data_IF_147731571223
#
_entry.id   IF_147731571223
#
_cell.length_a   1.000
_cell.length_b   1.000
_cell.length_c   1.000
_cell.angle_alpha   90.00
_cell.angle_beta   90.00
_cell.angle_gamma   90.00
#
_symmetry.space_group_name_H-M   'P 1'
#
loop_
_entity.id
_entity.type
_entity.pdbx_description
1 polymer ?
#
# COMPACT_ATOMS: atom_id res chain seq x y z
N UNK A 1 4.91 -36.55 8.42
CA UNK A 1 3.36 -35.56 8.73
C UNK A 1 3.91 -34.95 10.29
N UNK A 2 4.40 -34.37 10.60
CA UNK A 2 4.24 -33.31 11.80
C UNK A 2 3.13 -32.77 12.36
N UNK A 3 2.69 -33.71 13.20
CA UNK A 3 1.37 -32.99 14.09
C UNK A 3 2.19 -31.38 14.35
N UNK A 4 1.09 -30.15 14.00
CA UNK A 4 0.71 -28.90 14.36
C UNK A 4 0.26 -29.19 15.84
N UNK A 5 1.52 -28.42 16.63
CA UNK A 5 1.31 -28.82 17.91
C UNK A 5 0.13 -27.34 18.38
N UNK A 6 -1.02 -27.90 18.70
CA UNK A 6 -2.06 -26.54 18.87
C UNK A 6 -1.43 -25.64 20.53
N UNK A 7 -1.10 -24.94 20.46
CA UNK A 7 -0.67 -23.94 21.69
C UNK A 7 -2.08 -23.31 21.97
N UNK A 8 -2.54 -24.01 23.20
CA UNK A 8 -3.38 -22.91 24.13
C UNK A 8 -2.82 -22.48 24.58
N UNK A 9 -3.38 -20.67 24.84
CA UNK A 9 -3.24 -19.78 25.81
C UNK A 9 -3.94 -19.49 26.62
N UNK A 10 -3.63 -19.79 28.22
CA UNK A 10 -4.54 -19.17 29.10
C UNK A 10 -5.37 -17.51 28.62
N UNK A 11 -6.30 -17.60 29.69
CA UNK A 11 -7.27 -15.99 29.42
C UNK A 11 -6.01 -15.01 30.55
N UNK A 12 -5.18 -15.72 31.49
CA UNK A 12 -4.30 -14.43 31.90
C UNK A 12 -3.17 -14.19 30.65
N UNK A 13 -3.12 -14.99 30.17
CA UNK A 13 -2.35 -14.68 28.96
C UNK A 13 -2.64 -13.55 27.61
N UNK A 14 -3.99 -14.17 27.30
CA UNK A 14 -4.37 -13.06 26.38
C UNK A 14 -4.38 -11.59 27.59
N UNK A 15 -5.35 -11.50 28.62
CA UNK A 15 -5.60 -10.74 29.55
C UNK A 15 -4.12 -9.75 29.65
N UNK A 16 -2.78 -10.06 30.03
CA UNK A 16 -1.62 -9.20 30.20
C UNK A 16 -1.06 -8.81 28.45
N UNK A 17 -1.77 -9.38 27.14
CA UNK A 17 -1.07 -8.60 26.76
C UNK A 17 -1.22 -6.69 26.38
N UNK A 18 -0.15 -6.34 26.64
CA UNK A 18 -0.12 -4.44 26.17
C UNK A 18 0.08 -4.58 25.08
N UNK A 19 -1.60 -3.69 24.40
CA UNK A 19 -0.71 -2.74 23.14
C UNK A 19 0.02 -1.61 23.20
N UNK A 20 0.64 -1.83 22.73
CA UNK A 20 1.97 -0.75 22.77
C UNK A 20 1.24 -0.01 21.63
N UNK A 21 0.89 1.28 21.43
CA UNK A 21 1.19 2.26 20.14
C UNK A 21 2.51 2.30 19.40
N UNK A 22 2.16 1.12 18.06
CA UNK A 22 3.54 1.39 17.53
C UNK A 22 3.67 2.75 17.37
N UNK A 23 5.19 3.45 17.31
CA UNK A 23 5.28 4.15 16.68
C UNK A 23 4.71 4.54 15.08
N UNK A 24 4.60 5.42 14.52
CA UNK A 24 4.02 5.95 13.27
C UNK A 24 4.98 5.21 12.53
N UNK A 25 6.04 5.67 12.25
CA UNK A 25 7.37 5.23 11.61
C UNK A 25 7.42 3.56 11.43
N UNK A 26 6.86 3.14 12.88
CA UNK A 26 7.42 1.61 12.64
C UNK A 26 5.75 1.25 12.17
N UNK A 27 5.11 1.52 12.31
CA UNK A 27 3.43 1.12 11.55
C UNK A 27 3.52 1.09 10.40
N UNK A 28 4.36 1.42 9.61
CA UNK A 28 4.65 2.26 8.25
C UNK A 28 5.62 1.02 7.34
N UNK A 29 6.77 0.93 8.64
CA UNK A 29 7.55 -0.45 8.67
C UNK A 29 6.99 -1.59 8.43
N UNK A 30 6.39 -2.07 8.94
CA UNK A 30 5.75 -3.03 9.42
C UNK A 30 4.74 -3.54 8.93
N UNK A 31 3.53 -2.65 7.95
CA UNK A 31 3.10 -2.99 7.07
C UNK A 31 2.98 -2.84 5.84
N UNK A 32 4.10 -1.96 5.50
CA UNK A 32 4.19 -1.52 4.06
C UNK A 32 5.36 -2.29 3.46
N UNK A 33 6.41 -2.51 4.58
CA UNK A 33 7.65 -2.95 3.90
C UNK A 33 7.72 -4.17 4.20
N UNK A 34 7.14 -5.21 5.67
CA UNK A 34 7.63 -6.06 5.65
C UNK A 34 6.19 -7.05 5.61
N UNK A 35 4.71 -6.99 5.85
CA UNK A 35 3.65 -7.72 5.65
C UNK A 35 3.59 -7.83 4.30
N UNK A 36 3.22 -6.15 3.92
CA UNK A 36 3.15 -5.95 1.97
C UNK A 36 3.69 -6.63 1.45
N UNK A 37 5.24 -6.54 1.79
CA UNK A 37 6.33 -6.82 0.85
C UNK A 37 6.53 -8.09 1.01
N UNK A 38 6.11 -9.00 2.25
CA UNK A 38 6.08 -10.62 2.64
C UNK A 38 4.70 -11.01 0.81
N UNK A 39 3.60 -10.01 1.02
CA UNK A 39 2.95 -10.56 0.20
C UNK A 39 2.74 -10.15 -1.28
N UNK A 40 3.66 -9.31 -1.67
CA UNK A 40 3.44 -9.03 -3.00
C UNK A 40 4.86 -10.20 -3.48
N UNK A 41 6.06 -10.58 -2.31
CA UNK A 41 7.12 -11.47 -2.70
C UNK A 41 6.84 -12.62 -2.86
N UNK A 42 4.86 -13.29 -2.45
CA UNK A 42 4.77 -14.86 -2.72
C UNK A 42 4.22 -14.92 -4.22
N UNK A 43 4.05 -15.98 -4.18
CA UNK A 43 3.30 -16.71 -6.03
C UNK A 43 1.88 -16.45 -5.83
N UNK A 44 1.50 -16.38 -7.24
CA UNK A 44 0.14 -16.09 -7.15
C UNK A 44 -0.42 -14.57 -7.04
N UNK A 45 -1.62 -14.77 -7.12
CA UNK A 45 -2.51 -13.62 -6.43
C UNK A 45 -1.99 -12.07 -7.24
N UNK A 46 -1.67 -11.51 -8.19
CA UNK A 46 -0.70 -10.56 -8.78
C UNK A 46 -2.24 -9.32 -8.78
N UNK A 47 -3.26 -9.90 -9.42
CA UNK A 47 -4.23 -9.02 -9.34
C UNK A 47 -5.16 -7.78 -7.81
N UNK A 48 -4.47 -9.22 -6.96
CA UNK A 48 -5.05 -8.53 -5.32
C UNK A 48 -4.04 -7.82 -4.88
N UNK A 49 -2.57 -7.99 -5.58
CA UNK A 49 -1.09 -7.57 -4.75
C UNK A 49 -1.66 -5.68 -5.54
N UNK A 50 -1.86 -5.79 -6.55
CA UNK A 50 -2.14 -4.66 -7.02
C UNK A 50 -2.97 -3.54 -6.38
N UNK A 51 -3.91 -4.31 -5.77
CA UNK A 51 -5.22 -3.66 -4.95
C UNK A 51 -4.19 -2.90 -3.77
N UNK A 52 -3.74 -4.16 -2.93
CA UNK A 52 -3.16 -3.49 -1.89
C UNK A 52 -1.72 -2.31 -1.85
N UNK A 53 -1.15 -2.51 -2.83
CA UNK A 53 -0.71 -1.44 -3.08
C UNK A 53 -0.94 0.18 -3.39
N UNK A 54 -2.66 0.27 -4.06
CA UNK A 54 -3.03 1.32 -4.65
C UNK A 54 -3.91 1.82 -3.26
N UNK A 55 -3.97 0.82 -2.16
CA UNK A 55 -4.97 1.22 -1.03
C UNK A 55 -3.53 1.72 -0.22
N UNK A 56 -2.73 1.38 -0.21
CA UNK A 56 -1.49 1.76 0.11
C UNK A 56 -1.06 3.20 0.20
N UNK A 57 -1.10 3.58 -1.55
CA UNK A 57 -0.83 4.84 -1.82
C UNK A 57 -2.02 5.46 -1.15
N UNK A 58 -2.75 5.57 -0.99
CA UNK A 58 -4.10 6.31 -0.60
C UNK A 58 -3.45 6.78 0.73
N UNK A 59 -3.54 5.56 1.65
CA UNK A 59 -2.88 5.45 2.95
C UNK A 59 -1.45 6.84 3.31
N UNK A 60 -0.38 6.70 2.32
CA UNK A 60 0.59 7.39 2.40
C UNK A 60 0.52 8.78 2.51
N UNK A 61 -0.83 9.29 1.22
CA UNK A 61 -1.51 10.90 1.10
C UNK A 61 -2.40 10.93 2.23
N UNK A 62 -2.85 9.83 3.07
CA UNK A 62 -3.72 10.59 4.02
C UNK A 62 -2.22 10.67 5.18
N UNK A 63 -1.45 9.86 5.21
CA UNK A 63 -0.64 10.25 6.17
C UNK A 63 0.25 12.14 6.12
N UNK A 64 0.10 12.70 4.67
CA UNK A 64 0.74 14.04 4.97
C UNK A 64 -0.69 15.00 4.79
N UNK A 65 -1.85 14.67 4.90
CA UNK A 65 -2.92 16.07 5.32
C UNK A 65 -3.31 15.84 7.05
N UNK A 66 -3.74 16.99 7.05
CA UNK A 66 -4.59 17.13 8.67
C UNK A 66 -5.71 16.55 9.26
N UNK A 67 -6.72 16.31 7.83
CA UNK A 67 -7.74 15.81 8.18
C UNK A 67 -7.82 13.93 8.61
N UNK A 68 -8.58 13.96 9.51
CA UNK A 68 -8.61 12.60 10.34
C UNK A 68 -9.08 11.82 9.11
N UNK A 69 -8.57 10.23 9.81
CA UNK A 69 -8.74 9.40 8.26
C UNK A 69 -10.51 8.55 8.51
N UNK A 70 -10.93 9.09 9.47
CA UNK A 70 -12.72 8.76 9.09
C UNK A 70 -13.12 9.81 8.58
N UNK A 71 -12.36 10.89 8.23
CA UNK A 71 -13.26 11.72 7.62
C UNK A 71 -14.12 11.77 6.02
N UNK A 72 -15.12 11.42 6.15
CA UNK A 72 -15.44 11.48 4.36
C UNK A 72 -15.86 13.12 4.14
N UNK A 73 -15.06 13.40 2.56
CA UNK A 73 -15.59 14.02 1.66
C UNK A 73 -15.31 13.32 0.09
N UNK A 74 -15.61 13.60 -0.25
CA UNK A 74 -15.75 13.36 -1.86
C UNK A 74 -14.64 12.97 -2.34
N UNK A 75 -14.08 14.42 -2.38
CA UNK A 75 -12.76 14.64 -2.98
C UNK A 75 -11.43 13.82 -2.06
N UNK A 76 -11.87 13.56 -1.12
CA UNK A 76 -10.52 13.57 -0.33
C UNK A 76 -9.44 12.25 -0.85
N UNK A 77 -10.44 11.35 -1.04
CA UNK A 77 -10.00 10.12 -1.26
C UNK A 77 -9.11 9.84 -2.74
N UNK A 78 -9.53 10.93 -3.85
CA UNK A 78 -8.87 11.30 -4.85
C UNK A 78 -7.65 12.21 -4.44
N UNK A 79 -7.65 13.53 -3.76
CA UNK A 79 -6.21 14.18 -3.06
C UNK A 79 -5.49 13.35 -2.05
N UNK A 80 -5.90 12.97 -1.31
CA UNK A 80 -4.97 11.71 -0.38
C UNK A 80 -4.17 10.44 -1.67
N UNK A 81 -4.96 9.96 -2.55
CA UNK A 81 -4.36 9.30 -3.22
C UNK A 81 -3.40 10.31 -4.24
N UNK A 82 -3.64 11.16 -4.96
CA UNK A 82 -2.76 11.49 -5.59
C UNK A 82 -1.78 12.56 -4.83
N UNK A 83 -1.47 12.61 -3.25
CA UNK A 83 -0.93 12.93 -2.52
C UNK A 83 -0.10 12.09 -2.70
N UNK A 84 -0.65 10.86 -2.22
CA UNK A 84 0.88 9.69 -1.98
C UNK A 84 1.56 9.42 -3.19
N UNK A 85 0.95 9.61 -4.36
CA UNK A 85 1.61 8.81 -5.82
C UNK A 85 2.33 10.04 -5.66
N UNK A 86 2.68 11.52 -5.33
CA UNK A 86 3.55 12.08 -5.54
C UNK A 86 4.80 12.33 -4.89
N UNK A 87 4.87 11.49 -3.82
CA UNK A 87 5.97 10.67 -3.14
C UNK A 87 6.79 9.75 -3.83
N UNK A 88 6.05 9.38 -5.37
CA UNK A 88 6.66 8.12 -6.12
C UNK A 88 7.65 8.83 -6.83
N UNK A 89 9.00 8.54 -7.85
CA UNK A 89 9.41 8.94 -8.87
C UNK A 89 8.53 10.38 -9.53
N UNK A 90 9.38 10.99 -10.42
CA UNK A 90 8.91 11.88 -10.62
C UNK A 90 7.98 11.70 -11.90
N UNK A 91 8.04 10.45 -12.49
CA UNK A 91 7.60 9.61 -13.84
C UNK A 91 5.90 9.72 -13.90
N UNK A 92 5.48 9.58 -12.32
CA UNK A 92 3.99 9.11 -11.61
C UNK A 92 3.49 10.41 -12.04
N UNK A 93 4.53 11.39 -11.30
CA UNK A 93 3.13 13.22 -11.30
C UNK A 93 2.14 13.36 -12.73
N UNK A 94 2.98 13.37 -13.97
CA UNK A 94 2.27 13.73 -14.76
C UNK A 94 0.64 12.80 -14.87
N UNK A 95 0.33 11.85 -14.13
CA UNK A 95 -0.66 11.03 -14.04
C UNK A 95 -1.99 11.58 -12.93
N UNK A 96 -1.10 12.22 -12.35
CA UNK A 96 -2.35 13.11 -11.23
C UNK A 96 -3.02 14.56 -11.32
N UNK A 97 -2.27 15.09 -12.76
CA UNK A 97 -3.17 16.12 -13.08
C UNK A 97 -4.30 15.91 -14.22
N UNK A 98 -5.36 17.27 -13.89
CA UNK A 98 -6.41 16.86 -14.62
C UNK A 98 -6.24 17.01 -16.39
N UNK A 99 -5.59 17.51 -16.86
CA UNK A 99 -4.69 17.46 -18.43
C UNK A 99 -5.09 15.62 -18.44
N UNK A 100 -4.59 14.87 -17.85
CA UNK A 100 -3.70 13.50 -17.99
C UNK A 100 -4.63 12.76 -19.42
N UNK A 101 -4.06 12.09 -19.93
CA UNK A 101 -5.01 11.22 -20.41
C UNK A 101 -5.34 9.86 -20.16
N UNK A 102 -4.93 9.63 -19.03
CA UNK A 102 -4.59 8.18 -18.26
C UNK A 102 -5.06 8.92 -16.69
N UNK A 103 -5.04 9.03 -15.29
CA UNK A 103 -5.37 9.06 -14.45
C UNK A 103 -5.80 8.44 -13.35
N UNK A 104 -4.46 8.04 -12.60
CA UNK A 104 -4.43 6.94 -11.42
C UNK A 104 -5.70 6.65 -10.64
N UNK A 105 -5.79 7.61 -10.09
CA UNK A 105 -6.97 8.01 -9.23
C UNK A 105 -8.52 7.06 -9.99
N UNK A 106 -9.10 7.97 -11.39
CA UNK A 106 -9.88 7.70 -12.49
C UNK A 106 -9.94 6.02 -12.88
N UNK A 107 -9.01 6.07 -13.20
CA UNK A 107 -8.78 5.40 -14.68
C UNK A 107 -8.28 3.46 -13.88
N UNK A 108 -7.70 3.84 -12.58
CA UNK A 108 -7.02 2.44 -11.83
C UNK A 108 -7.60 2.38 -10.49
N UNK A 109 -7.35 2.89 -9.97
CA UNK A 109 -7.97 3.07 -8.25
C UNK A 109 -8.90 2.60 -7.83
N UNK A 110 -9.78 3.92 -8.14
CA UNK A 110 -11.40 4.12 -8.13
C UNK A 110 -12.19 2.91 -8.60
N UNK A 111 -12.14 2.59 -9.87
CA UNK A 111 -12.70 1.19 -10.66
C UNK A 111 -12.01 -0.02 -10.18
N UNK A 112 -10.41 0.25 -9.67
CA UNK A 112 -10.62 -1.73 -8.88
C UNK A 112 -10.58 -1.48 -7.21
N UNK A 113 -10.73 -0.43 -6.51
CA UNK A 113 -11.29 -0.64 -5.11
C UNK A 113 -12.62 -0.73 -5.17
N UNK A 114 -13.86 -0.28 -5.98
CA UNK A 114 -14.86 -0.55 -6.13
C UNK A 114 -15.60 -1.47 -7.11
N UNK A 115 -15.09 -1.98 -7.76
CA UNK A 115 -15.53 -3.13 -8.32
C UNK A 115 -14.46 -4.47 -9.20
N UNK A 116 -13.39 -4.33 -8.58
CA UNK A 116 -12.13 -5.56 -8.78
C UNK A 116 -12.18 -5.15 -10.26
N UNK A 117 -11.87 -3.89 -11.01
CA UNK A 117 -12.15 -3.95 -12.73
C UNK A 117 -11.62 -2.37 -13.17
N UNK A 118 -10.05 -2.15 -13.07
CA UNK A 118 -8.96 -1.43 -13.19
C UNK A 118 -9.66 -0.83 -15.00
N UNK A 119 -9.59 0.42 -15.39
CA UNK A 119 -9.88 0.82 -16.90
C UNK A 119 -9.11 -0.25 -17.78
N UNK A 120 -9.00 -1.63 -18.32
CA UNK A 120 -8.09 -1.71 -19.25
C UNK A 120 -8.03 -1.14 -20.53
N UNK A 121 -8.77 -0.45 -20.93
CA UNK A 121 -8.07 0.91 -22.01
C UNK A 121 -7.31 1.54 -21.59
N UNK A 122 -6.53 2.17 -20.44
CA UNK A 122 -5.74 2.30 -20.32
C UNK A 122 -4.48 1.93 -19.25
N UNK A 123 -4.80 0.89 -18.67
CA UNK A 123 -3.63 0.58 -17.95
C UNK A 123 -3.56 -1.42 -18.71
N UNK A 124 -2.18 -1.45 -18.82
CA UNK A 124 -1.85 -3.31 -18.28
C UNK A 124 -1.01 -3.55 -17.31
N UNK A 125 -1.87 -4.57 -16.19
CA UNK A 125 -1.13 -4.70 -15.18
C UNK A 125 -0.13 -6.29 -15.57
N UNK A 126 0.93 -6.39 -14.74
CA UNK A 126 1.90 -7.55 -15.50
C UNK A 126 2.67 -7.86 -14.29
N UNK A 127 3.53 -8.67 -14.24
CA UNK A 127 4.43 -9.44 -13.11
C UNK A 127 5.70 -9.28 -13.80
N UNK A 128 6.71 -8.82 -13.60
CA UNK A 128 8.33 -9.23 -13.56
C UNK A 128 8.90 -10.18 -14.66
N UNK A 129 8.42 -11.35 -14.19
CA UNK A 129 8.32 -12.21 -15.99
C UNK A 129 8.21 -12.18 -16.57
N UNK A 130 6.62 -12.00 -16.46
CA UNK A 130 5.87 -11.83 -18.40
C UNK A 130 6.05 -10.93 -18.97
N UNK A 131 6.74 -9.50 -18.26
CA UNK A 131 7.14 -8.54 -18.87
C UNK A 131 8.58 -8.21 -19.21
N UNK A 132 9.22 -8.94 -18.47
CA UNK A 132 11.17 -9.63 -19.33
C UNK A 132 11.15 -10.46 -20.05
N UNK A 133 9.82 -11.55 -20.11
CA UNK A 133 9.74 -12.34 -21.49
C UNK A 133 8.97 -11.19 -22.84
N UNK A 134 8.41 -10.24 -22.63
CA UNK A 134 7.83 -9.63 -23.37
C UNK A 134 8.94 -8.48 -23.61
N UNK A 135 10.12 -8.73 -23.50
CA UNK A 135 10.45 -6.71 -23.05
C UNK A 135 9.72 -5.80 -23.03
N UNK A 136 9.04 -5.66 -21.89
CA UNK A 136 8.11 -4.93 -21.52
C UNK A 136 9.03 -3.61 -20.72
N UNK A 137 8.70 -2.36 -20.15
CA UNK A 137 8.75 -1.75 -19.39
C UNK A 137 7.86 -1.55 -18.52
N UNK A 138 8.24 -1.34 -17.39
CA UNK A 138 7.41 -0.40 -16.06
C UNK A 138 7.03 1.09 -16.94
N UNK A 139 6.15 1.24 -16.46
CA UNK A 139 5.43 3.09 -17.16
C UNK A 139 5.53 3.25 -18.21
N UNK A 140 6.24 2.45 -19.46
CA UNK A 140 5.95 2.22 -20.68
C UNK A 140 4.74 2.24 -21.37
N UNK A 141 4.37 2.69 -22.22
CA UNK A 141 2.85 2.37 -22.95
C UNK A 141 3.51 1.00 -23.96
N UNK A 142 2.50 0.07 -23.86
CA UNK A 142 2.09 -0.95 -24.75
C UNK A 142 1.96 -0.41 -26.45
N UNK A 143 1.86 -1.29 -27.43
CA UNK A 143 1.46 -1.21 -28.89
C UNK A 143 -0.05 -0.79 -28.76
N UNK A 144 -0.75 -0.81 -27.96
CA UNK A 144 -2.35 -0.37 -27.95
C UNK A 144 -2.68 0.55 -26.86
N UNK A 145 -1.20 1.47 -26.37
CA UNK A 145 -1.44 2.64 -25.63
C UNK A 145 -1.79 1.89 -24.29
N UNK A 146 -1.77 1.49 -23.74
CA UNK A 146 -1.81 1.10 -22.19
C UNK A 146 -0.70 1.32 -21.82
N UNK A 147 -0.70 1.69 -20.42
CA UNK A 147 0.52 2.24 -19.35
C UNK A 147 0.79 0.73 -18.48
N UNK A 148 1.46 0.56 -18.84
CA UNK A 148 2.60 -0.77 -18.34
C UNK A 148 2.77 -0.73 -16.57
N UNK A 149 1.81 -1.41 -15.65
CA UNK A 149 2.44 -1.46 -13.98
C UNK A 149 3.11 -3.12 -14.06
N UNK A 150 4.15 -2.47 -13.78
CA UNK A 150 4.71 -4.43 -13.34
C UNK A 150 4.93 -4.42 -11.82
N UNK A 151 4.19 -5.42 -11.40
CA UNK A 151 3.96 -5.63 -10.01
C UNK A 151 5.19 -5.28 -8.89
N UNK A 152 6.27 -5.59 -8.95
CA UNK A 152 7.21 -5.69 -8.49
C UNK A 152 7.88 -4.08 -8.63
N UNK A 153 8.05 -3.71 -9.98
CA UNK A 153 8.32 -2.45 -9.93
C UNK A 153 7.53 -1.68 -9.27
N UNK A 154 6.01 -1.33 -9.63
CA UNK A 154 5.78 -0.59 -9.09
C UNK A 154 5.39 -0.96 -7.64
N UNK A 155 5.50 -1.96 -6.85
CA UNK A 155 5.99 -2.34 -4.97
C UNK A 155 7.06 -1.56 -4.77
N UNK A 156 8.04 -2.14 -5.17
CA UNK A 156 9.93 -1.12 -5.12
C UNK A 156 9.33 0.43 -5.05
N UNK A 157 8.97 1.07 -6.46
CA UNK A 157 8.18 2.63 -6.26
C UNK A 157 7.78 2.98 -5.28
N UNK A 158 6.52 1.93 -5.00
CA UNK A 158 6.16 2.45 -3.42
C UNK A 158 6.45 1.91 -1.98
N UNK A 159 7.76 1.03 -2.34
CA UNK A 159 8.30 1.12 -0.67
C UNK A 159 9.56 2.08 -0.96
N UNK A 160 9.54 3.08 -1.63
CA UNK A 160 10.65 3.94 -1.76
C UNK A 160 9.81 5.35 -1.46
N UNK A 161 8.32 5.41 -1.77
CA UNK A 161 7.34 6.18 -1.33
C UNK A 161 7.53 6.48 0.29
N UNK A 162 6.85 5.02 0.89
CA UNK A 162 7.04 4.53 2.06
C UNK A 162 8.05 5.14 3.01
N UNK A 163 9.35 4.81 3.01
CA UNK A 163 10.61 5.09 3.21
C UNK A 163 10.83 7.09 3.46
N UNK A 164 10.30 7.82 1.97
CA UNK A 164 10.10 8.93 2.41
C UNK A 164 9.64 9.46 3.03
N UNK A 165 8.45 9.00 3.07
CA UNK A 165 7.02 9.22 4.26
C UNK A 165 7.80 9.04 5.54
N UNK A 166 8.31 8.08 5.85
CA UNK A 166 8.94 7.53 7.44
C UNK A 166 9.66 8.87 7.94
N UNK A 167 10.61 8.63 6.86
CA UNK A 167 12.02 10.12 7.03
C UNK A 167 11.56 11.23 7.37
N UNK A 168 10.13 12.25 6.49
CA UNK A 168 9.38 13.05 7.00
C UNK A 168 9.01 13.22 8.58
N UNK A 169 8.29 11.84 8.73
CA UNK A 169 7.85 11.78 10.09
C UNK A 169 8.73 11.94 11.47
N UNK A 170 9.99 11.19 11.08
CA UNK A 170 11.35 11.24 12.12
C UNK A 170 12.14 12.63 12.26
N UNK A 171 12.15 13.68 11.32
CA UNK A 171 12.58 14.64 10.35
C UNK A 171 11.26 15.70 11.42
N UNK A 172 9.80 15.34 11.91
CA UNK A 172 9.13 16.35 12.29
C UNK A 172 8.55 16.99 11.62
N UNK A 173 8.85 16.56 9.87
CA UNK A 173 8.40 17.60 8.69
C UNK A 173 6.58 17.24 8.43
N UNK A 174 6.28 15.87 9.05
CA UNK A 174 5.26 15.47 9.03
C UNK A 174 4.41 15.49 10.49
N UNK A 175 3.54 16.07 11.13
CA UNK A 175 2.07 15.50 12.07
C UNK A 175 1.61 14.18 12.14
N UNK A 176 2.70 13.12 12.50
CA UNK A 176 2.19 11.83 12.65
C UNK A 176 1.00 11.75 13.95
N UNK A 177 0.85 12.63 14.92
CA UNK A 177 -0.64 12.36 15.49
C UNK A 177 -1.42 11.76 15.19
N UNK A 178 -2.03 11.69 14.55
CA UNK A 178 -3.14 10.80 13.48
C UNK A 178 -2.56 9.05 13.34
N UNK A 179 -1.27 9.09 12.99
CA UNK A 179 -0.77 7.83 13.27
C UNK A 179 -0.79 7.07 14.99
N UNK A 180 -0.52 8.09 15.60
CA UNK A 180 -0.75 7.43 16.85
C UNK A 180 -2.29 7.26 17.65
N UNK A 181 -3.35 7.42 16.71
CA UNK A 181 -4.75 6.58 16.77
C UNK A 181 -4.04 5.42 16.63
N UNK A 182 -5.07 4.86 17.98
CA UNK A 182 -4.95 3.56 17.44
C UNK A 182 -5.42 2.55 16.66
N UNK A 183 -5.30 2.32 15.63
CA UNK A 183 -5.44 1.76 14.27
C UNK A 183 -5.81 0.33 15.00
N UNK A 184 -6.98 -0.27 14.29
CA UNK A 184 -8.01 -1.64 14.57
C UNK A 184 -7.18 -2.27 15.10
N UNK A 185 -6.89 -3.29 16.20
CA UNK A 185 -5.74 -4.08 16.34
C UNK A 185 -6.56 -5.02 16.01
N UNK A 186 -5.48 -5.84 15.07
CA UNK A 186 -5.39 -7.12 14.31
C UNK A 186 -5.33 -8.10 15.44
N UNK A 187 -6.43 -8.94 16.00
CA UNK A 187 -6.23 -10.08 16.93
C UNK A 187 -5.31 -11.33 16.34
N UNK A 188 -4.33 -11.67 16.52
CA UNK A 188 -3.59 -12.80 15.72
C UNK A 188 -2.91 -14.08 16.21
N UNK A 189 -2.95 -15.09 16.38
CA UNK A 189 -2.26 -16.13 17.56
C UNK A 189 -0.76 -16.06 17.59
N UNK A 190 -0.03 -15.38 16.31
CA UNK A 190 1.09 -15.54 15.89
C UNK A 190 1.82 -14.36 17.32
N UNK A 191 1.09 -13.01 17.10
CA UNK A 191 1.58 -12.25 18.64
C UNK A 191 1.60 -13.10 19.69
N UNK A 192 0.67 -13.78 20.09
CA UNK A 192 0.72 -14.73 21.25
C UNK A 192 2.19 -15.57 21.44
N UNK A 193 3.05 -15.97 20.23
CA UNK A 193 3.84 -17.06 20.78
C UNK A 193 5.22 -16.03 20.53
N UNK A 194 5.73 -15.25 20.66
CA UNK A 194 6.74 -14.73 20.28
C UNK A 194 6.99 -14.03 22.09
N UNK A 195 5.89 -13.56 22.79
CA UNK A 195 6.30 -12.87 24.18
C UNK A 195 6.77 -13.84 25.00
N UNK A 196 6.27 -15.62 24.77
CA UNK A 196 6.72 -16.85 25.87
C UNK A 196 8.22 -17.53 25.48
#
# INVERSE_FOLDING_TARGET
MEKKKHIQLTKEQIDSIEYRPLEASKFLEVLFLHELGGIIGSFGNAYLKFLLIIQGVEFLGACEDDKPFELYERKLPKDRFNKGLRNFRKEYHPFTGEGSSIKFFEDLRSPMVHQFRPNQSKFRLSERTSSDFQGELHLAFDHQGRLILVLEDFYEDFADAVRSVMRKIELGELNASKLTDPHITVESIRDLIQTS
#
